data_IF_368267736035
#
_entry.id   IF_368267736035
#
_cell.length_a   1.000
_cell.length_b   1.000
_cell.length_c   1.000
_cell.angle_alpha   90.00
_cell.angle_beta   90.00
_cell.angle_gamma   90.00
#
_symmetry.space_group_name_H-M   'P 1'
#
loop_
_entity.id
_entity.type
_entity.pdbx_description
1 polymer ?
#
# COMPACT_ATOMS: atom_id res chain seq x y z
N UNK A 1 -3.24 12.66 17.02
CA UNK A 1 -3.21 13.48 15.88
C UNK A 1 -2.12 12.18 14.95
N UNK A 2 -2.83 11.52 14.43
CA UNK A 2 -2.34 10.13 13.51
C UNK A 2 -0.68 10.49 13.21
N UNK A 3 -0.01 9.36 13.53
CA UNK A 3 1.65 9.84 13.78
C UNK A 3 1.70 9.33 12.07
N UNK A 4 2.52 9.26 11.10
CA UNK A 4 3.03 8.42 9.90
C UNK A 4 4.68 8.48 10.03
N UNK A 5 4.96 7.99 9.33
CA UNK A 5 6.43 6.57 9.18
C UNK A 5 6.88 7.11 7.41
N UNK A 6 7.62 7.82 7.01
CA UNK A 6 8.43 7.80 5.18
C UNK A 6 9.37 6.70 5.50
N UNK A 7 9.09 5.64 4.65
CA UNK A 7 10.08 4.49 4.21
C UNK A 7 10.28 4.61 3.48
N UNK A 8 10.93 5.27 2.83
CA UNK A 8 11.37 5.18 1.28
C UNK A 8 12.76 5.41 0.97
N UNK A 9 12.98 4.65 -0.13
CA UNK A 9 14.27 3.99 -0.67
C UNK A 9 15.06 4.24 -1.85
N UNK A 10 14.03 5.42 -2.26
CA UNK A 10 15.05 6.12 -3.12
C UNK A 10 14.63 7.58 -3.45
N UNK A 11 15.43 8.75 -3.41
CA UNK A 11 14.79 10.10 -3.24
C UNK A 11 13.79 10.74 -4.21
N UNK A 12 12.83 11.04 -3.11
CA UNK A 12 11.73 11.72 -4.30
C UNK A 12 11.97 13.37 -4.20
N UNK A 13 12.51 13.60 -5.73
CA UNK A 13 12.51 15.19 -5.75
C UNK A 13 11.56 15.76 -5.26
N UNK A 14 12.02 17.37 -4.79
CA UNK A 14 11.27 18.40 -4.71
C UNK A 14 10.31 18.89 -5.97
N UNK A 15 9.01 19.53 -6.02
CA UNK A 15 8.29 19.67 -7.06
C UNK A 15 8.34 21.36 -7.65
N UNK A 16 8.69 21.55 -8.83
CA UNK A 16 8.57 22.84 -8.93
C UNK A 16 7.34 23.46 -8.75
N UNK A 17 6.31 23.08 -8.84
CA UNK A 17 4.76 23.31 -8.98
C UNK A 17 4.39 22.28 -8.86
N UNK A 18 3.26 22.36 -7.57
CA UNK A 18 1.92 21.16 -6.72
C UNK A 18 0.82 22.20 -6.64
N UNK A 19 0.08 22.08 -7.38
CA UNK A 19 -1.64 22.61 -6.64
C UNK A 19 -2.70 21.51 -6.51
N UNK A 20 -3.44 21.74 -5.31
CA UNK A 20 -4.81 21.15 -4.62
C UNK A 20 -5.99 21.77 -5.57
N UNK A 21 -6.33 21.68 -6.19
CA UNK A 21 -7.34 22.52 -6.80
C UNK A 21 -8.92 21.61 -7.42
N UNK A 22 -9.93 21.44 -6.70
CA UNK A 22 -10.84 20.90 -6.75
C UNK A 22 -11.32 19.35 -6.47
N UNK A 23 -10.41 19.33 -6.01
CA UNK A 23 -10.20 17.99 -4.94
C UNK A 23 -10.05 17.42 -3.66
N UNK A 24 -10.38 16.81 -2.60
CA UNK A 24 -10.25 16.73 -1.25
C UNK A 24 -8.81 16.35 -1.04
N UNK A 25 -8.44 16.88 0.20
CA UNK A 25 -6.81 16.58 0.79
C UNK A 25 -6.54 15.10 0.40
N UNK A 26 -7.27 13.81 0.68
CA UNK A 26 -7.47 12.50 0.44
C UNK A 26 -7.28 12.18 -1.03
N UNK A 27 -7.89 12.36 -1.83
CA UNK A 27 -7.51 12.69 -3.50
C UNK A 27 -6.55 13.25 -3.91
N UNK A 28 -6.07 14.36 -3.18
CA UNK A 28 -4.84 14.89 -3.75
C UNK A 28 -3.34 14.14 -3.36
N UNK A 29 -3.94 13.31 -1.98
CA UNK A 29 -2.34 12.82 -1.34
C UNK A 29 -2.17 11.62 -2.31
N UNK A 30 -3.52 11.20 -2.81
CA UNK A 30 -3.49 9.79 -3.85
C UNK A 30 -2.96 9.99 -4.98
N UNK A 31 -3.27 11.22 -5.50
CA UNK A 31 -2.49 11.34 -6.95
C UNK A 31 -1.29 11.45 -6.75
N UNK A 32 -0.49 12.30 -5.71
CA UNK A 32 0.69 12.56 -5.48
C UNK A 32 1.49 11.09 -4.73
N UNK A 33 0.26 10.39 -4.19
CA UNK A 33 1.55 9.02 -4.06
C UNK A 33 1.64 8.25 -5.19
N UNK A 34 0.26 8.16 -5.65
CA UNK A 34 0.57 7.46 -6.94
C UNK A 34 2.01 7.59 -8.21
N UNK A 35 1.61 9.08 -8.45
CA UNK A 35 2.57 9.68 -9.37
C UNK A 35 4.18 9.10 -8.91
N UNK A 36 4.41 8.97 -7.66
CA UNK A 36 5.75 8.99 -7.16
C UNK A 36 6.26 7.79 -7.19
N UNK A 37 5.07 6.08 -7.22
CA UNK A 37 5.03 5.11 -6.98
C UNK A 37 5.13 4.78 -5.49
N UNK A 38 4.55 5.50 -4.38
CA UNK A 38 4.06 5.62 -3.11
C UNK A 38 2.97 4.97 -3.27
N UNK A 39 3.31 3.99 -1.96
CA UNK A 39 1.49 2.79 -1.75
C UNK A 39 1.87 3.31 0.23
N UNK A 40 0.73 3.53 0.87
CA UNK A 40 0.33 3.09 2.34
C UNK A 40 -0.40 2.31 2.46
N UNK A 41 -0.38 2.00 3.88
CA UNK A 41 -0.95 1.16 4.81
C UNK A 41 -1.17 1.54 6.57
N UNK A 42 -1.93 1.15 7.09
CA UNK A 42 -1.99 1.63 8.70
C UNK A 42 -1.62 0.03 9.09
N UNK A 43 -0.68 0.85 10.16
CA UNK A 43 0.14 -0.03 11.41
C UNK A 43 -0.61 0.63 12.85
N UNK A 44 -1.74 -0.98 12.77
CA UNK A 44 -2.35 -0.69 14.60
C UNK A 44 -1.39 -1.33 15.34
N UNK A 45 -1.33 -0.70 16.38
CA UNK A 45 -0.75 -1.65 17.90
C UNK A 45 -1.59 -2.25 18.13
N UNK A 46 -1.17 -3.54 18.78
CA UNK A 46 -1.46 -4.41 19.23
C UNK A 46 -2.31 -4.17 20.60
N UNK A 47 -1.80 -3.40 21.27
CA UNK A 47 -2.11 -3.14 22.76
C UNK A 47 -2.10 -2.35 23.26
N UNK A 48 -2.60 -1.08 22.38
CA UNK A 48 -2.69 0.39 22.34
C UNK A 48 -3.36 0.70 21.19
N UNK A 49 -4.13 1.96 21.15
CA UNK A 49 -5.36 2.69 20.37
C UNK A 49 -4.20 3.20 19.34
N UNK A 50 -2.78 3.06 19.42
CA UNK A 50 -2.06 3.96 18.64
C UNK A 50 -2.41 3.46 17.22
N UNK A 51 -2.55 4.09 16.30
CA UNK A 51 -2.45 3.97 14.67
C UNK A 51 -1.67 4.88 13.74
N UNK A 52 -0.62 4.43 12.97
CA UNK A 52 0.64 4.89 12.00
C UNK A 52 0.31 5.09 10.84
N UNK A 53 0.29 5.75 10.24
CA UNK A 53 0.19 5.70 8.71
C UNK A 53 1.96 5.22 7.96
N UNK A 54 2.14 4.57 7.26
CA UNK A 54 3.35 4.48 6.36
C UNK A 54 3.12 4.39 5.58
N UNK A 55 3.99 5.24 4.68
CA UNK A 55 4.29 5.79 3.52
C UNK A 55 5.62 4.92 3.27
N UNK A 56 5.20 3.83 1.43
CA UNK A 56 6.24 3.29 1.01
C UNK A 56 6.39 2.94 -0.23
N UNK A 57 7.72 3.40 -0.98
CA UNK A 57 8.30 2.98 -2.28
C UNK A 57 8.15 1.26 -2.52
N UNK A 58 8.53 0.77 -1.55
CA UNK A 58 9.05 -0.73 -1.82
C UNK A 58 8.32 -1.47 -1.01
N UNK A 59 8.22 -2.53 -1.74
CA UNK A 59 7.88 -3.98 -0.53
C UNK A 59 8.33 -4.48 0.16
N UNK A 60 10.12 -4.20 0.64
CA UNK A 60 10.65 -4.15 1.67
C UNK A 60 10.69 -3.87 2.94
N UNK A 61 10.14 -2.92 2.82
CA UNK A 61 9.53 -2.20 4.01
C UNK A 61 7.88 -2.70 4.67
N UNK A 62 7.65 -3.69 3.86
CA UNK A 62 6.29 -4.26 4.46
C UNK A 62 6.67 -5.37 5.85
N UNK A 63 5.62 -5.05 6.49
CA UNK A 63 6.03 -6.29 8.15
C UNK A 63 6.66 -7.46 6.87
N UNK A 64 6.97 -8.08 8.81
CA UNK A 64 7.20 -9.54 8.25
C UNK A 64 6.16 -10.04 8.30
N UNK A 65 6.48 -11.71 7.32
CA UNK A 65 5.08 -12.22 6.92
C UNK A 65 4.60 -13.43 8.13
N UNK A 66 3.56 -13.64 8.61
CA UNK A 66 3.67 -14.59 9.80
C UNK A 66 2.71 -16.49 9.05
N UNK A 67 2.71 -17.31 9.65
CA UNK A 67 2.98 -18.21 9.19
C UNK A 67 1.03 -18.16 10.03
N UNK A 68 0.15 -18.48 8.64
CA UNK A 68 -1.14 -19.08 9.00
C UNK A 68 -1.59 -20.15 7.94
N UNK A 69 -2.26 -21.56 8.91
CA UNK A 69 -2.66 -22.83 8.78
C UNK A 69 -3.63 -22.55 7.73
N UNK A 70 -3.83 -23.68 6.43
CA UNK A 70 -4.57 -23.93 6.00
C UNK A 70 -5.40 -25.02 5.82
N UNK A 71 -6.76 -24.34 5.79
CA UNK A 71 -7.51 -25.57 6.66
C UNK A 71 -9.13 -25.41 5.10
N UNK A 72 -8.88 -26.57 4.64
CA UNK A 72 -10.28 -26.60 3.20
C UNK A 72 -11.51 -27.32 3.67
N UNK A 73 -11.29 -27.75 5.07
CA UNK A 73 -12.51 -28.62 5.60
C UNK A 73 -13.34 -27.42 6.59
N UNK A 74 -14.13 -26.43 6.07
CA UNK A 74 -15.13 -25.63 6.34
C UNK A 74 -16.48 -26.24 7.47
N UNK A 75 -16.34 -27.91 7.72
CA UNK A 75 -17.52 -28.47 8.28
C UNK A 75 -17.46 -28.86 9.61
N UNK A 76 -15.69 -28.94 10.39
CA UNK A 76 -15.69 -29.26 11.10
C UNK A 76 -15.09 -27.75 11.76
N UNK A 77 -15.67 -27.64 13.18
CA UNK A 77 -15.29 -26.70 14.32
C UNK A 77 -13.56 -26.37 13.85
N UNK A 78 -12.72 -25.44 13.80
CA UNK A 78 -11.30 -25.28 13.98
C UNK A 78 -11.15 -24.38 15.04
N UNK A 79 -10.21 -24.41 16.22
CA UNK A 79 -9.92 -23.65 17.04
C UNK A 79 -9.10 -22.45 17.11
N UNK A 80 -8.56 -23.09 15.86
CA UNK A 80 -7.37 -22.05 15.33
C UNK A 80 -8.02 -20.86 14.19
N UNK A 81 -7.24 -19.80 13.84
CA UNK A 81 -7.22 -18.97 12.81
C UNK A 81 -6.67 -19.75 11.40
N UNK A 82 -7.44 -19.64 10.35
CA UNK A 82 -6.87 -20.65 9.47
C UNK A 82 -7.46 -19.84 8.16
N UNK A 83 -6.43 -20.56 7.20
CA UNK A 83 -7.54 -19.58 5.35
C UNK A 83 -7.76 -20.80 5.03
N UNK A 84 -9.15 -21.43 4.17
CA UNK A 84 -9.87 -22.18 4.07
C UNK A 84 -10.03 -22.22 2.33
N UNK A 85 -9.86 -21.05 1.92
CA UNK A 85 -10.13 -20.70 0.40
C UNK A 85 -9.15 -19.93 0.04
N UNK A 86 -8.47 -20.41 -1.42
CA UNK A 86 -7.89 -19.66 -2.44
C UNK A 86 -8.18 -19.07 -3.59
N UNK A 87 -8.27 -18.34 -4.01
CA UNK A 87 -8.77 -18.16 -5.70
C UNK A 87 -7.37 -17.01 -5.88
N UNK A 88 -7.52 -17.73 -7.33
CA UNK A 88 -6.59 -17.34 -8.46
C UNK A 88 -6.87 -16.65 -9.53
N UNK A 89 -6.62 -15.06 -9.98
CA UNK A 89 -6.65 -14.98 -11.22
C UNK A 89 -5.87 -14.21 -11.68
N UNK A 90 -5.60 -14.53 -13.71
CA UNK A 90 -4.95 -13.69 -13.97
C UNK A 90 -4.88 -12.93 -15.23
N UNK A 91 -4.35 -11.67 -15.85
CA UNK A 91 -5.13 -10.52 -16.41
C UNK A 91 -3.96 -10.60 -17.81
N UNK A 92 -4.30 -10.30 -18.86
CA UNK A 92 -3.61 -9.84 -19.49
C UNK A 92 -3.61 -8.02 -19.49
N UNK A 93 -2.22 -7.81 -19.56
CA UNK A 93 -1.70 -6.23 -19.00
C UNK A 93 -0.79 -5.82 -20.01
N UNK A 94 -0.72 -4.72 -20.96
CA UNK A 94 0.43 -3.79 -21.71
C UNK A 94 1.64 -4.46 -20.79
N UNK A 95 2.84 -4.73 -21.75
CA UNK A 95 4.18 -5.03 -21.40
C UNK A 95 5.45 -3.62 -20.95
N UNK A 96 4.78 -2.82 -21.88
CA UNK A 96 4.92 -1.47 -21.80
C UNK A 96 4.50 -0.26 -22.00
N UNK A 97 4.89 0.85 -21.41
CA UNK A 97 4.29 2.35 -21.24
C UNK A 97 5.60 3.09 -22.00
N UNK A 98 5.24 3.98 -22.94
CA UNK A 98 6.01 5.32 -23.03
C UNK A 98 5.70 6.15 -23.24
N UNK A 99 6.46 7.00 -22.37
CA UNK A 99 5.82 8.50 -22.15
C UNK A 99 6.54 9.59 -23.06
N UNK A 100 6.23 10.60 -22.96
CA UNK A 100 6.78 11.77 -23.66
C UNK A 100 6.59 12.76 -22.38
N UNK A 101 7.33 13.11 -21.30
CA UNK A 101 7.77 14.64 -21.17
C UNK A 101 8.36 15.76 -22.09
N UNK A 102 7.38 16.22 -22.56
CA UNK A 102 7.98 17.23 -22.82
C UNK A 102 8.26 18.42 -21.89
N UNK A 103 9.81 18.44 -21.48
CA UNK A 103 10.50 19.33 -20.79
C UNK A 103 10.06 20.65 -21.54
N UNK A 104 9.17 21.57 -20.59
CA UNK A 104 8.85 23.16 -21.19
C UNK A 104 9.54 24.01 -20.21
#
# INVERSE_FOLDING_TARGET
MTEWSPLFSEPHPSREFCVQYGETDYDFLCRMAAEEGIFFYEEHAYKSTDQSLVLCDTVRHLPESFEIPWNPNTRTEVSTLCISQFRYSAQIRPSSVVDQRLHL
#
